data_IF_357304560497
#
_entry.id   IF_357304560497
#
_cell.length_a   1.000
_cell.length_b   1.000
_cell.length_c   1.000
_cell.angle_alpha   90.00
_cell.angle_beta   90.00
_cell.angle_gamma   90.00
#
_symmetry.space_group_name_H-M   'P 1'
#
loop_
_entity.id
_entity.type
_entity.pdbx_description
1 polymer ?
#
# COMPACT_ATOMS: atom_id res chain seq x y z
N UNK A 1 18.93 -10.77 23.18
CA UNK A 1 18.82 -11.28 21.91
C UNK A 1 18.77 -10.12 20.60
N UNK A 2 19.26 -10.68 19.89
CA UNK A 2 18.78 -9.98 18.72
C UNK A 2 17.98 -10.51 17.84
N UNK A 3 16.76 -9.47 17.29
CA UNK A 3 15.52 -9.92 16.93
C UNK A 3 15.89 -9.80 15.16
N UNK A 4 15.65 -10.73 14.67
CA UNK A 4 15.72 -10.96 13.48
C UNK A 4 14.37 -10.92 12.26
N UNK A 5 14.43 -10.15 11.61
CA UNK A 5 13.36 -9.79 11.23
C UNK A 5 13.30 -10.93 9.57
N UNK A 6 12.84 -11.29 9.18
CA UNK A 6 12.54 -11.96 8.44
C UNK A 6 11.67 -11.09 6.51
N UNK A 7 10.84 -10.66 6.40
CA UNK A 7 10.24 -9.72 5.58
C UNK A 7 9.53 -8.93 6.45
N UNK A 8 9.29 -7.55 5.09
CA UNK A 8 8.87 -6.25 6.22
C UNK A 8 7.15 -6.42 4.90
N UNK A 9 6.15 -5.63 5.30
CA UNK A 9 5.04 -5.80 4.18
C UNK A 9 4.75 -4.32 4.28
N UNK A 10 4.22 -3.05 3.81
CA UNK A 10 3.90 -2.37 3.51
C UNK A 10 2.48 -2.05 3.01
N UNK A 11 1.68 -1.83 3.42
CA UNK A 11 -0.01 -1.84 3.19
C UNK A 11 -0.07 0.04 3.08
N UNK A 12 -0.40 0.03 1.47
CA UNK A 12 0.22 1.24 1.33
C UNK A 12 0.17 2.63 1.67
N UNK A 13 1.46 2.29 2.19
CA UNK A 13 2.31 3.20 3.04
C UNK A 13 2.13 4.71 2.20
N UNK A 14 2.06 5.96 3.12
CA UNK A 14 2.37 7.34 3.56
C UNK A 14 3.25 7.91 3.79
N UNK A 15 3.96 9.02 3.88
CA UNK A 15 5.36 9.69 4.63
C UNK A 15 4.60 11.15 4.72
N UNK A 16 3.41 11.32 4.66
CA UNK A 16 2.97 12.84 4.92
C UNK A 16 1.46 12.95 3.95
N UNK A 17 1.01 13.89 4.72
CA UNK A 17 -0.20 14.96 3.88
C UNK A 17 0.10 15.39 2.43
N UNK A 18 1.34 15.86 2.38
CA UNK A 18 1.52 16.76 1.48
C UNK A 18 3.08 16.89 1.39
N UNK A 19 3.76 17.28 0.58
CA UNK A 19 5.48 17.77 0.51
C UNK A 19 5.94 18.63 1.34
N UNK A 20 5.01 19.65 2.24
CA UNK A 20 5.16 20.75 2.86
C UNK A 20 5.02 19.70 4.28
N UNK A 21 4.24 18.85 4.50
CA UNK A 21 4.00 18.36 5.91
C UNK A 21 4.42 16.81 5.56
N UNK A 22 5.27 16.45 5.20
CA UNK A 22 5.98 15.16 5.63
C UNK A 22 5.83 14.63 7.07
N UNK A 23 5.80 13.68 7.48
CA UNK A 23 5.87 12.76 8.30
C UNK A 23 7.37 12.59 9.41
N UNK A 24 7.61 12.99 10.77
CA UNK A 24 8.91 12.96 11.23
C UNK A 24 9.06 11.70 11.98
N UNK A 25 9.99 10.79 11.49
CA UNK A 25 11.50 10.80 10.96
C UNK A 25 10.67 11.03 9.07
N UNK A 26 11.86 11.59 8.32
CA UNK A 26 11.37 11.33 6.93
C UNK A 26 11.90 10.42 6.78
N UNK A 27 11.04 9.29 6.17
CA UNK A 27 11.60 7.98 5.72
C UNK A 27 12.07 8.40 4.24
N UNK A 28 11.15 8.98 3.02
CA UNK A 28 11.44 8.75 2.16
C UNK A 28 12.64 10.07 1.62
N UNK A 29 13.67 9.36 0.98
CA UNK A 29 14.58 10.06 0.65
C UNK A 29 14.59 10.83 -1.28
N UNK A 30 13.66 10.72 -1.80
CA UNK A 30 13.51 10.74 -2.95
C UNK A 30 14.54 10.44 -3.82
N UNK A 31 15.55 9.25 -3.38
CA UNK A 31 16.68 8.59 -4.53
C UNK A 31 16.23 7.31 -4.67
N UNK A 32 15.88 6.59 -5.92
CA UNK A 32 15.71 5.14 -6.52
C UNK A 32 16.92 4.12 -5.48
N UNK A 33 16.18 3.09 -4.97
CA UNK A 33 17.16 1.96 -4.10
C UNK A 33 17.86 2.32 -2.79
N UNK A 34 17.41 3.72 -2.04
CA UNK A 34 17.98 4.16 -0.92
C UNK A 34 17.58 3.69 0.41
N UNK A 35 16.71 2.80 0.71
CA UNK A 35 16.31 1.98 1.55
C UNK A 35 17.26 1.03 1.88
N UNK A 36 18.15 0.60 2.27
CA UNK A 36 19.17 -0.69 3.64
C UNK A 36 18.06 -1.32 4.01
N UNK A 37 17.53 -1.75 3.40
CA UNK A 37 16.85 -3.16 4.22
C UNK A 37 17.48 -4.47 3.67
N UNK A 38 18.18 -4.99 4.10
CA UNK A 38 18.68 -6.67 3.85
C UNK A 38 17.78 -7.76 4.13
N UNK A 39 16.28 -7.48 3.47
CA UNK A 39 15.44 -8.50 4.39
C UNK A 39 13.76 -8.24 3.01
N UNK A 40 13.73 -9.48 2.41
CA UNK A 40 12.53 -9.09 1.48
C UNK A 40 11.44 -8.28 2.01
N UNK A 41 11.02 -7.34 1.13
CA UNK A 41 10.04 -6.19 1.28
C UNK A 41 8.55 -6.65 0.02
N UNK A 42 7.61 -6.36 0.61
CA UNK A 42 6.00 -6.09 -0.47
C UNK A 42 6.05 -4.82 -0.43
N UNK A 43 5.53 -4.30 -1.01
CA UNK A 43 4.37 -2.79 -1.20
C UNK A 43 3.54 -3.13 -1.77
N UNK A 44 1.89 -2.93 -0.96
CA UNK A 44 0.49 -3.25 -1.41
C UNK A 44 0.25 -1.32 -1.80
N UNK A 45 -0.35 -1.08 -2.78
CA UNK A 45 -0.75 -0.10 -3.18
C UNK A 45 -1.98 -0.04 -3.86
N UNK A 46 -2.71 1.49 -3.69
CA UNK A 46 -4.06 1.77 -4.80
C UNK A 46 -4.02 2.48 -5.31
N UNK A 47 -4.74 2.34 -6.51
CA UNK A 47 -4.79 2.75 -8.06
C UNK A 47 -5.35 4.87 -7.29
N UNK A 48 -6.28 4.88 -6.56
CA UNK A 48 -6.99 6.08 -5.86
C UNK A 48 -6.54 7.19 -4.93
N UNK A 49 -5.61 6.35 -4.06
CA UNK A 49 -5.13 6.89 -2.92
C UNK A 49 -4.51 8.24 -3.13
N UNK A 50 -3.85 8.83 -4.19
CA UNK A 50 -3.46 10.10 -4.64
C UNK A 50 -4.76 10.83 -5.13
N UNK A 51 -6.08 10.54 -5.16
CA UNK A 51 -6.97 11.16 -5.84
C UNK A 51 -7.83 11.79 -4.80
N UNK A 52 -7.99 12.94 -4.87
CA UNK A 52 -9.48 13.48 -3.93
C UNK A 52 -10.71 13.33 -4.65
N UNK A 53 -11.67 13.44 -3.48
CA UNK A 53 -13.44 13.86 -4.15
C UNK A 53 -13.64 14.69 -4.38
N UNK A 54 -12.60 16.10 -4.34
CA UNK A 54 -12.76 17.36 -4.98
C UNK A 54 -11.51 17.70 -5.49
N UNK A 55 -11.92 17.90 -6.94
CA UNK A 55 -10.45 17.35 -7.82
C UNK A 55 -9.38 18.93 -7.71
N UNK A 56 -10.10 19.63 -7.28
CA UNK A 56 -9.23 21.39 -6.66
C UNK A 56 -8.65 21.44 -5.61
N UNK A 57 -8.87 20.49 -4.28
CA UNK A 57 -8.68 21.08 -3.25
C UNK A 57 -7.70 19.56 -3.11
N UNK A 58 -6.19 19.55 -2.41
CA UNK A 58 -5.32 18.69 -2.33
C UNK A 58 -5.37 17.89 -0.76
N UNK A 59 -6.17 16.53 -1.04
CA UNK A 59 -6.88 16.37 0.50
C UNK A 59 -6.87 14.66 0.09
N UNK A 60 -6.10 14.57 -1.15
CA UNK A 60 -5.57 12.84 -1.31
C UNK A 60 -5.12 12.28 -0.23
N UNK A 61 -5.47 10.87 0.86
CA UNK A 61 -4.77 10.23 1.53
C UNK A 61 -3.77 9.84 1.55
N UNK A 62 -2.62 9.67 0.25
CA UNK A 62 -2.11 9.00 -0.33
C UNK A 62 -1.55 9.55 -1.52
N UNK A 63 -0.89 11.29 -1.28
CA UNK A 63 -0.74 12.01 -2.32
C UNK A 63 0.83 11.52 -3.23
N UNK A 64 0.63 11.57 -4.40
CA UNK A 64 1.99 11.96 -5.53
C UNK A 64 2.83 12.12 -4.46
N UNK A 65 4.05 11.37 -5.11
CA UNK A 65 5.40 11.94 -4.44
C UNK A 65 5.26 11.40 -2.83
N UNK A 66 4.53 11.19 -2.17
CA UNK A 66 4.62 10.65 -0.78
C UNK A 66 3.53 8.81 -0.22
N UNK A 67 3.43 8.62 -1.72
CA UNK A 67 2.80 6.99 -1.76
C UNK A 67 3.42 5.53 -1.69
N UNK A 68 2.74 5.00 -1.48
CA UNK A 68 3.16 3.26 -2.41
C UNK A 68 4.39 3.87 -3.43
N UNK A 69 4.36 4.38 -4.37
CA UNK A 69 5.05 3.92 -5.75
C UNK A 69 6.42 4.60 -4.91
N UNK A 70 6.51 6.08 -4.22
CA UNK A 70 7.81 6.28 -3.47
C UNK A 70 8.56 5.50 -2.90
N UNK A 71 7.85 4.77 -1.64
CA UNK A 71 8.10 3.64 -0.96
C UNK A 71 8.70 1.88 -1.77
N UNK A 72 8.26 1.68 -2.66
CA UNK A 72 8.81 0.88 -3.85
C UNK A 72 9.36 1.31 -4.33
N UNK A 73 9.84 2.61 -5.01
CA UNK A 73 11.50 2.94 -5.71
C UNK A 73 12.14 3.09 -4.73
N UNK A 74 11.99 3.69 -4.05
CA UNK A 74 13.08 3.79 -2.49
C UNK A 74 13.73 2.40 -2.30
N UNK A 75 12.68 1.28 -2.24
CA UNK A 75 13.07 -0.20 -2.41
C UNK A 75 14.10 -0.91 -3.19
N UNK A 76 15.29 -1.35 -2.70
CA UNK A 76 16.07 -2.48 -3.53
C UNK A 76 15.33 -3.25 -4.77
N UNK A 77 16.50 -4.11 -4.71
CA UNK A 77 15.88 -4.74 -6.37
C UNK A 77 15.04 -6.17 -5.15
N UNK A 78 14.99 -6.18 -4.55
CA UNK A 78 14.28 -7.41 -3.66
C UNK A 78 13.31 -7.22 -2.90
N UNK A 79 12.25 -5.75 -3.38
CA UNK A 79 10.98 -5.61 -3.62
C UNK A 79 9.69 -6.19 -4.17
N UNK A 80 8.69 -6.69 -4.21
CA UNK A 80 7.14 -6.95 -4.82
C UNK A 80 6.76 -6.16 -4.27
N UNK A 81 6.31 -5.20 -5.86
CA UNK A 81 5.38 -4.25 -5.64
C UNK A 81 4.09 -5.24 -6.46
N UNK A 82 2.91 -4.45 -5.72
CA UNK A 82 1.47 -4.72 -6.36
C UNK A 82 0.34 -3.66 -6.27
N UNK A 83 -0.56 -3.28 -7.15
CA UNK A 83 -1.33 -2.27 -7.03
C UNK A 83 -2.94 -2.78 -7.39
N UNK A 84 -3.71 -2.35 -6.59
CA UNK A 84 -5.39 -2.47 -6.47
C UNK A 84 -5.50 -1.34 -7.11
N UNK A 85 -5.68 -0.60 -8.67
CA UNK A 85 -5.78 0.13 -8.93
C UNK A 85 -7.63 0.86 -9.18
N UNK A 86 -8.55 0.36 -8.86
CA UNK A 86 -9.53 0.75 -8.80
C UNK A 86 -10.52 1.18 -7.27
N UNK A 87 -9.23 0.53 -6.14
CA UNK A 87 -9.46 0.80 -4.95
C UNK A 87 -8.73 2.40 -4.32
N UNK A 88 -9.01 3.04 -3.15
CA UNK A 88 -8.40 4.14 -2.57
C UNK A 88 -8.19 3.75 -0.79
N UNK A 89 -7.04 4.60 -0.45
CA UNK A 89 -6.20 3.97 0.77
C UNK A 89 -7.39 3.96 1.89
N UNK A 90 -8.61 4.87 1.75
CA UNK A 90 -9.57 4.70 3.03
C UNK A 90 -10.47 3.42 2.78
N UNK A 91 -9.90 2.35 1.52
CA UNK A 91 -10.50 1.07 1.70
C UNK A 91 -10.10 0.29 2.23
N UNK A 92 -8.75 0.05 2.71
CA UNK A 92 -8.25 -0.81 3.42
C UNK A 92 -8.85 -0.90 4.76
N UNK A 93 -9.74 0.02 5.29
CA UNK A 93 -10.11 -0.15 6.77
C UNK A 93 -11.58 -0.58 6.28
N UNK A 94 -12.03 -1.05 7.76
CA UNK A 94 -13.32 -1.40 8.35
C UNK A 94 -14.04 0.25 8.35
N UNK A 95 -15.28 -0.48 7.66
CA UNK A 95 -16.53 1.02 7.47
C UNK A 95 -16.63 1.84 9.05
N UNK A 96 -16.84 0.70 9.98
CA UNK A 96 -17.01 1.42 11.81
C UNK A 96 -15.17 2.19 12.24
N UNK A 97 -14.17 2.19 11.55
CA UNK A 97 -12.76 2.65 11.87
C UNK A 97 -12.98 4.19 11.73
N UNK A 98 -13.52 4.38 10.82
CA UNK A 98 -14.58 6.02 10.62
C UNK A 98 -14.89 6.80 11.93
N UNK A 99 -15.83 5.84 12.45
CA UNK A 99 -17.53 5.92 13.18
C UNK A 99 -16.46 6.04 14.92
N UNK A 100 -15.57 4.62 15.01
CA UNK A 100 -14.78 4.39 16.73
C UNK A 100 -13.57 4.96 16.82
N UNK A 101 -12.70 5.41 16.07
CA UNK A 101 -11.33 6.21 16.61
C UNK A 101 -11.31 7.06 16.48
N UNK A 102 -11.79 8.43 15.90
CA UNK A 102 -11.63 9.90 14.71
C UNK A 102 -12.83 10.60 15.53
N UNK A 103 -14.11 9.74 16.04
CA UNK A 103 -15.19 10.46 15.93
C UNK A 103 -16.37 10.48 15.04
N UNK A 104 -17.22 10.68 15.28
CA UNK A 104 -18.33 10.21 13.85
C UNK A 104 -18.22 11.28 13.07
N UNK A 105 -17.72 12.32 13.28
CA UNK A 105 -17.88 13.80 12.11
C UNK A 105 -16.68 13.74 11.52
N UNK A 106 -15.23 13.54 12.51
CA UNK A 106 -14.07 13.45 11.63
C UNK A 106 -13.39 12.45 10.44
N UNK A 107 -13.99 11.47 11.15
CA UNK A 107 -14.02 9.99 10.14
C UNK A 107 -14.56 10.21 8.81
N UNK A 108 -16.22 10.50 9.52
CA UNK A 108 -16.87 10.92 7.80
C UNK A 108 -16.59 11.93 7.27
N UNK A 109 -15.89 13.06 7.61
CA UNK A 109 -15.29 13.38 7.13
C UNK A 109 -13.83 13.35 5.93
N UNK A 110 -12.58 12.97 6.71
CA UNK A 110 -11.56 11.91 6.10
C UNK A 110 -12.41 11.39 4.89
N UNK A 111 -13.13 10.64 5.00
CA UNK A 111 -13.79 9.38 4.35
C UNK A 111 -14.69 10.25 3.03
N UNK A 112 -14.83 11.23 3.09
CA UNK A 112 -15.39 12.40 2.33
C UNK A 112 -14.49 12.86 1.37
N UNK A 113 -13.13 12.91 1.59
CA UNK A 113 -11.89 13.87 0.94
C UNK A 113 -11.05 13.03 -0.04
N UNK A 114 -11.40 11.61 0.56
CA UNK A 114 -9.86 10.59 0.08
C UNK A 114 -11.31 9.70 -1.31
N UNK A 115 -10.31 9.57 -2.18
CA UNK A 115 -11.23 8.83 -3.35
C UNK A 115 -11.48 7.37 -2.70
N UNK A 116 -12.59 6.75 -2.71
CA UNK A 116 -12.86 5.37 -2.74
C UNK A 116 -13.14 5.12 -4.22
N UNK A 117 -12.79 3.15 -4.15
CA UNK A 117 -13.39 2.66 -5.35
C UNK A 117 -14.71 2.23 -4.93
N UNK A 118 -15.36 1.72 -6.59
CA UNK A 118 -17.13 1.74 -6.39
C UNK A 118 -17.02 -0.55 -5.79
N UNK A 119 -16.08 -0.69 -5.88
CA UNK A 119 -15.85 -1.96 -5.73
C UNK A 119 -16.28 -2.35 -4.49
N UNK A 120 -16.57 -3.94 -4.41
CA UNK A 120 -16.73 -4.78 -3.07
C UNK A 120 -15.41 -4.68 -2.14
N UNK A 121 -15.66 -3.88 -1.19
CA UNK A 121 -14.44 -3.66 0.25
C UNK A 121 -13.65 -4.85 0.48
N UNK A 122 -14.55 -5.42 1.09
CA UNK A 122 -14.35 -7.21 1.30
C UNK A 122 -13.29 -7.99 -0.08
N UNK A 123 -13.70 -8.00 -0.95
CA UNK A 123 -12.83 -8.53 -2.02
C UNK A 123 -11.66 -7.95 -2.19
N UNK A 124 -11.60 -6.53 -1.62
CA UNK A 124 -10.40 -5.65 -1.90
C UNK A 124 -9.46 -6.25 -0.48
N UNK A 125 -9.99 -6.37 0.66
CA UNK A 125 -9.40 -6.49 1.82
C UNK A 125 -9.27 -8.37 1.86
N UNK A 126 -9.95 -9.10 1.35
CA UNK A 126 -9.13 -10.37 0.74
C UNK A 126 -8.37 -10.76 -0.09
N UNK A 127 -8.06 -9.87 -0.91
CA UNK A 127 -6.65 -9.44 -1.92
C UNK A 127 -5.61 -9.24 -1.09
N UNK A 128 -5.86 -8.22 -0.09
CA UNK A 128 -4.42 -7.64 0.75
C UNK A 128 -3.98 -9.02 1.75
N UNK A 129 -5.66 -9.04 2.13
CA UNK A 129 -5.26 -10.49 3.42
C UNK A 129 -4.33 -11.35 2.84
N UNK A 130 -5.12 -12.32 1.68
CA UNK A 130 -4.10 -12.83 0.63
C UNK A 130 -2.85 -12.76 0.35
N UNK A 131 -2.22 -11.84 -0.17
CA UNK A 131 -0.78 -11.00 -0.34
C UNK A 131 0.22 -11.43 1.00
N UNK A 132 -0.54 -10.92 2.15
CA UNK A 132 0.11 -10.95 3.37
C UNK A 132 0.63 -12.07 3.59
N UNK A 133 -0.75 -13.19 3.55
CA UNK A 133 -0.38 -14.38 3.76
C UNK A 133 0.60 -14.98 2.83
N UNK A 134 0.66 -15.13 2.06
CA UNK A 134 1.21 -15.59 0.82
C UNK A 134 2.81 -14.71 1.21
N UNK A 135 3.42 -13.51 1.40
CA UNK A 135 4.47 -13.05 1.72
C UNK A 135 4.79 -14.05 3.00
N UNK A 136 4.26 -14.09 4.17
CA UNK A 136 4.39 -14.85 5.58
C UNK A 136 4.76 -16.31 4.94
N UNK A 137 4.18 -17.13 4.32
CA UNK A 137 4.02 -18.16 4.22
C UNK A 137 5.57 -18.50 3.46
N UNK A 138 5.57 -17.55 2.47
CA UNK A 138 6.91 -17.64 1.32
C UNK A 138 8.24 -17.45 2.42
N UNK A 139 8.20 -16.67 3.49
CA UNK A 139 9.52 -16.20 3.95
C UNK A 139 9.43 -16.68 5.60
N UNK A 140 8.45 -17.45 5.97
CA UNK A 140 8.48 -18.34 7.76
C UNK A 140 8.28 -19.35 7.39
N UNK A 141 7.81 -20.02 6.38
CA UNK A 141 7.72 -21.58 6.33
C UNK A 141 8.05 -21.91 5.05
N UNK A 142 9.11 -21.11 4.45
CA UNK A 142 9.47 -21.61 2.91
C UNK A 142 8.07 -21.87 1.42
N UNK A 143 7.03 -22.09 1.96
CA UNK A 143 5.98 -22.05 1.03
C UNK A 143 5.60 -21.16 0.07
N UNK A 144 6.79 -21.44 -1.68
CA UNK A 144 6.20 -20.13 -2.21
C UNK A 144 5.69 -20.15 -2.83
N UNK A 145 4.60 -21.31 -3.39
CA UNK A 145 3.69 -21.73 -4.26
C UNK A 145 2.43 -20.71 -4.47
N UNK A 146 1.64 -19.76 -3.59
CA UNK A 146 0.61 -19.05 -3.90
C UNK A 146 1.32 -17.84 -4.09
N UNK A 147 2.22 -17.43 -3.61
CA UNK A 147 2.95 -16.20 -3.89
C UNK A 147 3.70 -15.83 -5.54
N UNK A 148 3.81 -17.22 -5.71
CA UNK A 148 4.55 -17.00 -7.23
C UNK A 148 3.28 -17.43 -8.55
N UNK A 149 2.06 -18.02 -7.66
CA UNK A 149 1.35 -18.01 -8.34
C UNK A 149 0.61 -16.75 -8.73
N UNK A 150 0.55 -16.36 -7.98
CA UNK A 150 -0.41 -14.56 -7.39
C UNK A 150 1.01 -13.81 -8.93
N UNK A 151 2.27 -13.79 -8.78
CA UNK A 151 3.17 -12.71 -9.15
C UNK A 151 2.59 -12.73 -10.76
N UNK A 152 2.92 -14.63 -11.31
CA UNK A 152 2.51 -15.22 -12.54
C UNK A 152 1.11 -14.88 -13.07
N UNK A 153 0.07 -14.95 -12.23
CA UNK A 153 -1.46 -15.18 -12.73
C UNK A 153 -1.80 -13.68 -12.00
N UNK A 154 -1.78 -12.98 -11.74
CA UNK A 154 -2.42 -11.52 -11.13
C UNK A 154 -4.13 -11.48 -10.90
N UNK A 155 -4.04 -12.47 -12.22
CA UNK A 155 -5.92 -12.12 -12.76
C UNK A 155 -6.82 -13.03 -11.76
N UNK A 156 -5.70 -14.25 -11.05
CA UNK A 156 -6.45 -15.00 -9.82
C UNK A 156 -7.00 -14.65 -8.82
N UNK A 157 -6.73 -13.18 -8.13
CA UNK A 157 -6.76 -12.17 -7.27
C UNK A 157 -8.91 -12.15 -7.48
N UNK A 158 -8.96 -11.68 -5.91
CA UNK A 158 -10.62 -11.67 -5.99
C UNK A 158 -11.04 -10.18 -6.53
N UNK A 159 -10.24 -8.76 -6.74
CA UNK A 159 -10.17 -7.64 -7.56
C UNK A 159 -8.95 -7.54 -9.05
N UNK A 160 -9.35 -6.43 -9.46
CA UNK A 160 -8.12 -6.26 -10.44
C UNK A 160 -6.56 -5.93 -9.32
N UNK A 161 -5.84 -6.50 -9.72
CA UNK A 161 -3.84 -6.64 -9.29
C UNK A 161 -3.31 -6.60 -10.04
N UNK A 162 -2.77 -5.58 -10.61
CA UNK A 162 -1.14 -5.44 -11.11
C UNK A 162 0.01 -5.16 -10.12
N UNK A 163 0.98 -6.45 -10.86
CA UNK A 163 2.67 -6.43 -10.35
C UNK A 163 3.25 -4.90 -10.93
N UNK A 164 3.81 -4.43 -9.83
CA UNK A 164 4.49 -3.14 -10.30
C UNK A 164 5.86 -3.81 -10.47
N UNK A 165 6.27 -2.83 -12.09
CA UNK A 165 7.75 -3.29 -12.89
C UNK A 165 8.00 -2.47 -12.19
N UNK A 166 9.72 -2.30 -12.10
CA UNK A 166 10.70 -1.44 -11.86
C UNK A 166 11.02 -0.54 -13.19
N UNK A 167 10.15 1.31 -13.21
CA UNK A 167 11.12 1.92 -13.95
C UNK A 167 11.77 1.80 -14.54
N UNK A 168 12.59 1.43 -15.60
CA UNK A 168 13.84 1.43 -16.11
C UNK A 168 14.23 2.83 -15.66
N UNK A 169 15.55 2.94 -15.31
CA UNK A 169 16.11 4.13 -14.99
C UNK A 169 16.44 5.29 -16.28
#
# INVERSE_FOLDING_TARGET
>A
MNLKFLTLIGIDPVAGANKCMKMCPKILTGVPHSFNLDIPVMVIGTGLGGESVIGCIPCSCAPDGLNYAEFFNECKDNCLGFVIPDYGHMDMLDDDYCTNCIGTSIGAIMGSMCKSGKGDKTSMMECVGGLVVAMLMAHLEGETGDLDAIVDEPGIAPVKLEVVEDSEP
#
